data_IF_801872082412
#
_entry.id   IF_801872082412
#
_cell.length_a   1.000
_cell.length_b   1.000
_cell.length_c   1.000
_cell.angle_alpha   90.00
_cell.angle_beta   90.00
_cell.angle_gamma   90.00
#
_symmetry.space_group_name_H-M   'P 1'
#
loop_
_entity.id
_entity.type
_entity.pdbx_description
1 polymer ?
#
# COMPACT_ATOMS: atom_id res chain seq x y z
N UNK A 1 9.96 0.10 26.04
CA UNK A 1 8.44 0.02 25.37
C UNK A 1 9.21 1.10 24.62
N UNK A 2 8.50 1.06 22.96
CA UNK A 2 9.39 1.63 21.56
C UNK A 2 8.83 1.14 20.30
N UNK A 3 8.08 2.41 19.79
CA UNK A 3 7.64 1.59 18.63
C UNK A 3 8.74 1.15 17.33
N UNK A 4 8.93 0.29 16.62
CA UNK A 4 9.69 0.33 16.02
C UNK A 4 8.77 0.21 14.08
N UNK A 5 9.12 1.47 13.64
CA UNK A 5 8.66 1.08 12.28
C UNK A 5 10.10 0.76 10.66
N UNK A 6 9.29 -0.48 9.82
CA UNK A 6 10.08 -0.91 8.90
C UNK A 6 9.43 -0.09 7.67
N UNK A 7 10.73 0.49 7.22
CA UNK A 7 10.61 1.53 5.98
C UNK A 7 11.04 0.62 4.68
N UNK A 8 10.02 0.45 3.59
CA UNK A 8 10.23 -0.28 2.77
C UNK A 8 10.82 0.57 1.72
N UNK A 9 11.57 0.03 0.75
CA UNK A 9 12.34 0.81 -0.45
C UNK A 9 12.30 -0.06 -1.27
N UNK A 10 12.48 0.95 -2.28
CA UNK A 10 12.39 0.14 -4.16
C UNK A 10 13.93 1.45 -4.60
N UNK A 11 14.51 0.96 -4.86
CA UNK A 11 15.73 1.40 -5.66
C UNK A 11 16.36 2.48 -4.53
N UNK A 12 16.57 2.19 -3.37
CA UNK A 12 17.02 3.89 -2.33
C UNK A 12 16.22 4.27 -2.38
N UNK A 13 15.01 4.44 -2.64
CA UNK A 13 14.20 5.41 -2.76
C UNK A 13 12.32 4.99 -1.27
N UNK A 14 11.65 5.54 -0.65
CA UNK A 14 10.63 5.78 -0.12
C UNK A 14 9.43 5.98 -0.58
N UNK A 15 8.58 5.36 -0.87
CA UNK A 15 7.26 5.77 -1.14
C UNK A 15 6.39 6.21 -0.31
N UNK A 16 5.18 6.68 -0.73
CA UNK A 16 4.20 7.61 0.02
C UNK A 16 3.66 7.19 1.03
N UNK A 17 3.64 5.72 0.70
CA UNK A 17 3.03 4.82 2.08
C UNK A 17 4.14 4.73 2.62
N UNK A 18 5.49 4.62 2.79
CA UNK A 18 6.27 4.41 4.16
C UNK A 18 6.23 5.61 5.09
N UNK A 19 5.97 6.89 4.35
CA UNK A 19 5.71 8.00 5.14
C UNK A 19 5.05 8.37 5.84
N UNK A 20 3.35 7.58 5.24
CA UNK A 20 1.94 7.46 6.07
C UNK A 20 2.56 6.56 7.49
N UNK A 21 3.30 5.39 6.72
CA UNK A 21 3.55 4.28 7.75
C UNK A 21 4.51 5.03 9.42
N UNK A 22 5.53 5.54 8.66
CA UNK A 22 5.71 6.33 9.74
C UNK A 22 5.35 7.46 10.69
N UNK A 23 3.95 8.12 9.85
CA UNK A 23 3.26 8.76 10.30
C UNK A 23 2.08 8.40 11.64
N UNK A 24 1.85 7.19 10.72
CA UNK A 24 0.87 6.19 11.83
C UNK A 24 1.97 5.41 13.07
N UNK A 25 3.02 5.30 12.94
CA UNK A 25 4.07 4.57 13.98
C UNK A 25 3.98 5.75 15.01
N UNK A 26 4.40 6.84 14.64
CA UNK A 26 4.70 8.24 15.38
C UNK A 26 3.14 8.71 16.35
N UNK A 27 2.06 8.09 15.70
CA UNK A 27 0.47 8.75 16.40
C UNK A 27 0.78 7.56 17.41
N UNK A 28 1.14 6.52 17.36
CA UNK A 28 1.07 5.27 18.11
C UNK A 28 1.90 5.83 19.30
N UNK A 29 2.96 6.07 19.15
CA UNK A 29 4.28 6.48 19.76
C UNK A 29 3.91 7.65 21.05
N UNK A 30 2.98 8.78 20.16
CA UNK A 30 2.46 9.35 21.22
C UNK A 30 1.52 8.95 21.76
N UNK A 31 0.35 8.42 21.63
CA UNK A 31 -0.59 7.51 22.43
C UNK A 31 -0.25 7.12 23.79
N UNK A 32 1.17 6.33 23.74
CA UNK A 32 2.16 5.39 24.64
C UNK A 32 2.79 6.32 25.05
N UNK A 33 2.95 7.46 24.38
CA UNK A 33 4.01 8.79 25.62
C UNK A 33 5.47 8.21 25.65
N UNK A 34 6.05 7.23 24.28
CA UNK A 34 7.18 7.02 23.58
C UNK A 34 7.66 7.05 22.34
N UNK A 35 9.07 6.77 21.93
CA UNK A 35 10.26 7.25 20.80
C UNK A 35 9.56 5.79 19.82
N UNK A 36 9.94 6.98 18.93
CA UNK A 36 9.68 5.86 17.43
C UNK A 36 10.92 5.68 16.57
N UNK A 37 11.40 4.72 16.55
CA UNK A 37 12.67 4.36 15.82
C UNK A 37 12.18 3.90 14.50
N UNK A 38 12.86 4.34 13.28
CA UNK A 38 12.62 3.09 11.89
C UNK A 38 14.06 2.62 11.61
N UNK A 39 13.72 1.46 10.77
CA UNK A 39 14.40 0.63 10.28
C UNK A 39 14.11 0.50 8.73
N UNK A 40 15.75 0.83 8.16
CA UNK A 40 16.02 1.00 6.57
C UNK A 40 16.81 -0.24 6.57
N UNK A 41 16.46 -1.13 5.60
CA UNK A 41 17.03 -2.41 4.80
C UNK A 41 17.13 -2.27 3.48
N UNK A 42 18.63 -2.27 3.24
CA UNK A 42 19.10 -2.09 1.57
C UNK A 42 19.98 -0.73 1.54
N UNK A 43 20.56 -0.36 0.12
CA UNK A 43 21.25 0.86 -0.20
C UNK A 43 20.47 2.24 -0.42
N UNK A 44 20.03 2.66 1.11
CA UNK A 44 19.44 3.94 0.99
C UNK A 44 20.07 5.14 1.08
N UNK A 45 20.14 6.09 0.50
CA UNK A 45 21.23 7.33 0.77
C UNK A 45 20.46 8.02 2.13
N UNK A 46 21.77 8.73 2.89
CA UNK A 46 22.04 9.26 4.06
C UNK A 46 20.36 10.58 3.97
N UNK A 47 20.53 10.66 2.94
CA UNK A 47 19.53 12.43 2.57
C UNK A 47 18.61 11.49 2.82
N UNK A 48 17.93 10.65 2.14
CA UNK A 48 16.39 10.17 2.09
C UNK A 48 16.02 9.24 3.43
N UNK A 49 17.05 8.94 4.41
CA UNK A 49 16.76 8.66 5.57
C UNK A 49 16.50 9.12 6.34
N UNK A 50 16.81 10.82 6.28
CA UNK A 50 16.56 12.05 6.78
C UNK A 50 15.35 12.53 6.86
N UNK A 51 14.54 12.12 5.88
CA UNK A 51 13.18 12.32 5.10
C UNK A 51 12.43 12.11 5.79
N UNK A 52 12.34 10.96 6.71
CA UNK A 52 11.76 9.86 7.89
C UNK A 52 11.44 11.03 8.89
N UNK A 53 12.87 11.43 9.62
CA UNK A 53 12.53 12.75 10.52
C UNK A 53 11.11 13.70 10.45
N UNK A 54 11.09 14.17 9.41
CA UNK A 54 9.99 15.11 8.74
C UNK A 54 8.52 14.36 9.16
N UNK A 55 8.48 12.91 9.40
CA UNK A 55 7.26 12.55 9.88
C UNK A 55 7.06 11.65 11.32
N UNK A 56 7.99 11.93 11.95
CA UNK A 56 8.44 11.71 13.38
C UNK A 56 9.46 10.48 13.65
N UNK A 57 10.03 9.88 13.36
CA UNK A 57 11.62 9.00 13.17
C UNK A 57 12.19 9.68 14.00
N UNK A 58 12.42 9.57 15.43
CA UNK A 58 13.64 10.19 16.16
C UNK A 58 14.82 9.64 15.55
N UNK A 59 14.99 8.32 15.26
CA UNK A 59 16.19 7.36 15.24
C UNK A 59 15.98 6.55 14.17
N UNK A 60 16.78 6.41 13.22
CA UNK A 60 16.84 5.24 12.02
C UNK A 60 17.81 4.57 12.01
N UNK A 61 17.70 3.13 12.10
CA UNK A 61 18.21 2.02 12.10
C UNK A 61 18.78 1.78 10.61
N UNK A 62 20.10 2.11 9.85
CA UNK A 62 20.12 2.14 8.29
C UNK A 62 20.94 -0.25 8.55
N UNK A 63 20.41 -0.75 7.77
CA UNK A 63 20.57 -2.34 7.91
C UNK A 63 21.77 -1.56 6.17
N UNK A 64 22.95 -1.63 5.94
CA UNK A 64 23.51 -2.47 4.53
C UNK A 64 24.02 -3.69 4.59
N UNK A 65 23.83 -4.22 3.84
CA UNK A 65 24.66 -5.42 3.85
C UNK A 65 24.75 -6.28 2.22
N UNK A 66 25.70 -7.04 1.36
CA UNK A 66 25.39 -6.89 0.34
C UNK A 66 24.16 -8.32 0.30
N UNK A 67 24.05 -8.82 1.06
CA UNK A 67 23.23 -9.85 0.80
C UNK A 67 22.15 -9.72 0.93
N UNK A 68 21.73 -8.71 1.45
CA UNK A 68 20.57 -7.93 1.49
C UNK A 68 20.06 -6.81 0.71
N UNK A 69 20.87 -6.84 -0.55
CA UNK A 69 20.71 -5.58 -1.61
C UNK A 69 19.55 -6.12 -2.31
N UNK A 70 18.81 -7.53 -2.51
CA UNK A 70 17.51 -7.49 -2.91
C UNK A 70 16.99 -7.87 -2.04
N UNK A 71 15.05 -7.93 -1.93
CA UNK A 71 14.11 -8.57 -0.70
C UNK A 71 14.25 -10.07 -0.37
N UNK A 72 15.02 -10.37 0.62
CA UNK A 72 15.08 -12.04 1.06
C UNK A 72 13.68 -11.92 2.35
N UNK A 73 12.77 -12.21 2.43
CA UNK A 73 11.48 -12.08 2.87
C UNK A 73 12.04 -12.84 4.64
N UNK A 74 12.79 -14.06 4.74
CA UNK A 74 13.19 -14.40 5.74
C UNK A 74 14.60 -13.89 6.50
N UNK A 75 15.48 -13.49 5.89
CA UNK A 75 16.20 -12.66 6.59
C UNK A 75 16.14 -10.77 6.88
N UNK A 76 15.20 -10.36 6.35
CA UNK A 76 14.71 -9.28 6.52
C UNK A 76 13.68 -9.02 8.41
N UNK A 77 12.65 -10.11 8.10
CA UNK A 77 12.15 -10.41 9.16
C UNK A 77 12.95 -10.99 10.69
N UNK A 78 13.91 -11.56 10.23
CA UNK A 78 15.48 -11.51 11.39
C UNK A 78 16.04 -10.41 11.59
N UNK A 79 16.00 -9.82 10.79
CA UNK A 79 16.73 -8.01 11.26
C UNK A 79 15.63 -7.22 11.42
N UNK A 80 14.66 -7.44 11.11
CA UNK A 80 13.56 -6.63 11.56
C UNK A 80 13.60 -6.88 13.74
N UNK A 81 13.57 -8.25 13.79
CA UNK A 81 13.47 -8.53 15.06
C UNK A 81 14.27 -8.58 15.56
N UNK A 82 15.24 -8.85 15.17
CA UNK A 82 16.71 -8.41 16.21
C UNK A 82 16.68 -6.55 16.47
N UNK A 83 16.47 -5.65 15.34
CA UNK A 83 15.96 -4.22 15.68
C UNK A 83 15.00 -3.91 16.69
N UNK A 84 13.84 -4.77 16.55
CA UNK A 84 12.88 -4.51 17.76
C UNK A 84 13.55 -4.79 19.07
N UNK A 85 14.18 -5.95 19.12
CA UNK A 85 15.26 -6.55 20.69
C UNK A 85 16.03 -5.61 20.98
N UNK A 86 17.00 -4.75 19.99
CA UNK A 86 17.79 -3.88 20.44
C UNK A 86 17.15 -2.53 20.99
N UNK A 87 16.11 -1.93 20.05
CA UNK A 87 15.12 -0.93 20.84
C UNK A 87 14.46 -1.32 22.00
N UNK A 88 14.19 -2.35 22.13
CA UNK A 88 13.32 -2.78 23.38
C UNK A 88 11.65 -2.16 22.75
N UNK A 89 11.50 -2.54 21.74
CA UNK A 89 10.28 -2.31 21.02
C UNK A 89 9.67 -3.00 20.78
N UNK A 90 8.11 -2.99 21.54
CA UNK A 90 7.26 -3.81 21.86
C UNK A 90 5.96 -3.73 20.67
N UNK A 91 5.88 -2.88 20.42
CA UNK A 91 4.74 -2.24 18.91
C UNK A 91 5.95 -2.66 17.53
N UNK A 92 5.49 -3.27 16.79
CA UNK A 92 6.57 -2.99 15.11
C UNK A 92 5.45 -2.66 14.01
N UNK A 93 5.39 -1.91 13.32
CA UNK A 93 4.34 -1.20 12.45
C UNK A 93 5.09 -1.68 10.97
N UNK A 94 4.42 -2.01 10.02
CA UNK A 94 5.30 -1.73 8.91
C UNK A 94 4.16 -1.73 7.57
N UNK A 95 4.16 -1.00 6.36
CA UNK A 95 2.70 -0.88 5.61
C UNK A 95 2.26 -2.49 4.86
N UNK A 96 0.95 -2.54 4.83
CA UNK A 96 0.73 -4.14 4.47
C UNK A 96 0.48 -4.10 2.86
N UNK A 97 1.84 -3.93 2.42
CA UNK A 97 2.07 -3.67 0.72
C UNK A 97 2.33 -5.29 0.52
N UNK A 98 2.60 -5.71 -0.63
CA UNK A 98 2.96 -7.04 -1.05
C UNK A 98 4.09 -8.01 -0.30
N UNK A 99 5.00 -7.21 -0.19
CA UNK A 99 6.24 -7.19 1.07
C UNK A 99 5.84 -7.74 2.58
N UNK A 100 4.83 -6.55 2.75
CA UNK A 100 4.64 -6.15 3.85
C UNK A 100 3.55 -7.57 3.81
N UNK A 101 2.98 -7.88 3.29
CA UNK A 101 1.95 -9.00 3.93
C UNK A 101 2.99 -10.36 4.00
N UNK A 102 3.95 -10.55 3.58
CA UNK A 102 4.78 -11.91 3.67
C UNK A 102 5.59 -11.39 5.09
N UNK A 103 5.82 -10.40 5.11
CA UNK A 103 6.90 -9.81 6.61
C UNK A 103 6.53 -9.89 7.79
N UNK A 104 5.19 -9.29 8.18
CA UNK A 104 4.30 -9.69 9.26
C UNK A 104 4.19 -10.50 9.85
N UNK A 105 3.41 -11.59 9.31
CA UNK A 105 3.60 -12.57 10.39
C UNK A 105 4.33 -13.27 10.76
N UNK A 106 6.03 -13.24 9.71
CA UNK A 106 7.39 -13.57 10.13
C UNK A 106 7.80 -13.17 11.35
N UNK A 107 7.94 -11.78 11.55
CA UNK A 107 8.38 -10.56 12.47
C UNK A 107 7.31 -11.21 13.59
N UNK A 108 6.15 -11.51 13.29
CA UNK A 108 5.08 -11.89 14.70
C UNK A 108 5.66 -13.00 15.07
N UNK A 109 5.50 -14.15 14.84
CA UNK A 109 6.22 -15.51 15.08
C UNK A 109 8.02 -15.06 15.96
N UNK A 110 8.81 -14.60 15.58
CA UNK A 110 9.93 -13.95 15.70
C UNK A 110 10.12 -13.34 17.05
N UNK A 111 8.65 -12.05 17.13
CA UNK A 111 9.00 -12.00 18.27
C UNK A 111 7.81 -12.10 19.59
N UNK A 112 6.93 -13.18 19.47
CA UNK A 112 6.14 -14.08 20.18
C UNK A 112 5.06 -12.80 19.82
N UNK A 113 4.26 -12.23 19.02
CA UNK A 113 3.75 -11.05 18.83
C UNK A 113 2.53 -11.33 18.71
N UNK A 114 1.57 -11.18 19.30
CA UNK A 114 0.02 -10.56 18.29
C UNK A 114 0.34 -9.97 17.19
N UNK A 115 -0.09 -10.10 16.04
CA UNK A 115 -0.58 -9.27 14.69
C UNK A 115 -1.92 -9.05 14.35
N UNK A 116 -1.86 -7.53 14.31
CA UNK A 116 -3.06 -7.23 13.34
C UNK A 116 -2.37 -6.94 11.63
N UNK A 117 -2.74 -7.51 10.91
CA UNK A 117 -2.93 -6.99 9.75
C UNK A 117 -4.19 -6.35 8.64
N UNK A 118 -3.96 -5.24 8.25
CA UNK A 118 -4.71 -4.83 7.67
C UNK A 118 -5.53 -3.36 8.06
N UNK A 119 -4.62 -3.09 9.21
CA UNK A 119 -4.69 -1.79 10.10
C UNK A 119 -5.52 -0.52 9.35
N UNK A 120 -6.64 0.01 9.59
CA UNK A 120 -7.29 0.96 8.95
C UNK A 120 -7.24 2.21 9.63
N UNK A 121 -7.06 2.14 11.28
CA UNK A 121 -6.89 3.60 11.91
C UNK A 121 -6.05 3.21 13.03
N UNK A 122 -5.67 4.25 14.28
CA UNK A 122 -4.94 4.38 15.68
C UNK A 122 -5.72 3.17 16.23
N UNK A 123 -4.84 2.15 16.90
CA UNK A 123 -5.26 1.14 17.83
C UNK A 123 -5.87 2.28 19.21
N UNK A 124 -7.09 1.66 19.88
CA UNK A 124 -7.61 2.07 20.69
C UNK A 124 -6.99 1.05 22.16
N UNK A 125 -6.38 2.11 22.95
CA UNK A 125 -5.70 1.30 24.21
C UNK A 125 -6.32 1.88 25.53
N UNK A 126 -7.81 2.42 25.57
CA UNK A 126 -8.61 2.49 26.44
C UNK A 126 -8.94 0.89 27.44
N UNK A 127 -8.20 0.48 28.11
CA UNK A 127 -8.38 -0.95 28.95
C UNK A 127 -7.36 -1.82 28.32
N UNK A 128 -8.34 -1.77 26.72
CA UNK A 128 -7.07 -2.96 26.07
C UNK A 128 -6.86 -3.04 25.07
N UNK A 129 -5.76 -3.22 24.41
CA UNK A 129 -5.10 -2.78 23.08
C UNK A 129 -6.26 -3.48 21.88
N UNK A 130 -6.68 -2.75 21.06
CA UNK A 130 -7.17 -3.35 20.15
C UNK A 130 -7.30 -2.26 19.21
N UNK A 131 -7.22 -3.14 17.29
CA UNK A 131 -6.67 -2.58 16.26
C UNK A 131 -7.45 -3.01 15.42
N UNK A 132 -8.62 -2.00 14.75
CA UNK A 132 -9.54 -2.24 13.84
C UNK A 132 -8.78 -2.70 12.80
N UNK A 133 -8.93 -3.54 11.91
CA UNK A 133 -8.74 -3.98 10.30
C UNK A 133 -9.57 -4.28 9.40
N UNK A 134 -9.45 -4.10 8.28
CA UNK A 134 -10.42 -4.51 7.07
C UNK A 134 -10.67 -6.10 7.02
N UNK A 135 -11.70 -6.67 6.81
CA UNK A 135 -12.32 -8.02 7.21
C UNK A 135 -13.30 -8.21 5.63
N UNK A 136 -13.06 -9.67 5.18
CA UNK A 136 -13.85 -9.95 4.09
C UNK A 136 -13.69 -8.98 2.52
N UNK A 137 -12.64 -8.95 2.33
CA UNK A 137 -11.68 -8.34 1.21
C UNK A 137 -12.74 -7.07 1.19
N UNK A 138 -12.10 -6.01 2.53
CA UNK A 138 -13.14 -4.60 2.41
C UNK A 138 -14.37 -4.84 2.87
N UNK A 139 -15.53 -5.68 2.91
CA UNK A 139 -16.48 -5.98 3.02
C UNK A 139 -16.82 -5.49 4.29
N UNK A 140 -16.31 -5.72 5.88
CA UNK A 140 -16.44 -5.32 7.43
C UNK A 140 -14.62 -5.11 8.09
N UNK A 141 -15.15 -4.42 8.77
CA UNK A 141 -14.11 -4.35 9.77
C UNK A 141 -14.21 -5.30 11.16
N UNK A 142 -12.88 -5.78 11.42
CA UNK A 142 -13.09 -6.48 12.94
C UNK A 142 -12.12 -5.51 13.75
N UNK A 143 -12.45 -5.95 14.69
CA UNK A 143 -11.54 -5.46 15.94
C UNK A 143 -11.24 -6.47 16.58
N UNK A 144 -9.57 -6.49 16.90
CA UNK A 144 -8.97 -7.13 17.16
C UNK A 144 -8.13 -6.99 18.35
N UNK A 145 -8.39 -7.61 19.09
CA UNK A 145 -7.93 -7.40 20.77
C UNK A 145 -6.20 -8.14 20.56
N UNK A 146 -5.11 -7.33 20.83
CA UNK A 146 -4.27 -8.03 20.93
C UNK A 146 -3.37 -8.26 22.07
N UNK A 147 -3.22 -9.07 22.94
CA UNK A 147 -3.13 -9.92 24.42
C UNK A 147 -1.77 -9.92 24.59
N UNK A 148 -0.94 -10.33 23.29
CA UNK A 148 0.59 -10.63 23.68
C UNK A 148 1.16 -9.12 24.06
N UNK A 149 2.31 -9.48 25.06
CA UNK A 149 3.37 -8.46 24.94
C UNK A 149 3.93 -7.36 23.85
N UNK A 150 4.43 -8.26 22.99
CA UNK A 150 4.90 -7.51 21.68
C UNK A 150 3.61 -7.71 20.41
N UNK A 151 3.73 -6.80 19.62
CA UNK A 151 2.75 -6.47 18.60
C UNK A 151 3.23 -6.21 17.76
N UNK A 152 2.84 -6.79 16.19
CA UNK A 152 2.92 -6.07 14.83
C UNK A 152 1.56 -5.58 13.96
N UNK A 153 1.76 -4.62 13.58
CA UNK A 153 0.58 -3.92 12.89
C UNK A 153 1.01 -3.38 11.94
N UNK A 154 0.50 -4.21 10.92
CA UNK A 154 0.27 -4.07 9.40
C UNK A 154 -0.71 -2.89 8.63
N UNK A 155 -0.54 -1.60 8.47
CA UNK A 155 -0.85 -1.06 8.28
C UNK A 155 -1.34 -0.91 6.28
N UNK A 156 -2.58 -0.86 6.37
CA UNK A 156 -3.12 -0.74 4.93
C UNK A 156 -2.54 0.41 4.41
N UNK A 157 -2.12 0.75 3.32
CA UNK A 157 -1.51 1.65 2.39
C UNK A 157 -3.33 2.78 2.24
N UNK A 158 -2.47 4.00 2.77
CA UNK A 158 -3.64 5.13 2.43
C UNK A 158 -4.61 5.14 3.26
N UNK A 159 -4.68 4.59 4.38
CA UNK A 159 -6.09 4.89 5.28
C UNK A 159 -5.71 5.64 6.44
N UNK A 160 -4.29 5.99 7.02
CA UNK A 160 -4.10 6.93 7.72
C UNK A 160 -3.85 8.99 7.46
N UNK A 161 -3.04 8.70 6.37
CA UNK A 161 -2.59 9.51 5.26
C UNK A 161 -1.15 9.88 5.99
N UNK A 162 -0.25 10.90 5.38
CA UNK A 162 1.05 10.84 5.81
C UNK A 162 0.68 12.32 6.66
N UNK A 163 1.33 12.73 7.88
CA UNK A 163 1.22 13.67 8.73
C UNK A 163 2.69 14.03 8.75
N UNK A 164 2.99 15.34 9.51
CA UNK A 164 4.05 15.79 9.56
C UNK A 164 4.22 15.75 11.16
N UNK A 165 5.40 15.34 11.68
CA UNK A 165 5.56 15.45 13.07
C UNK A 165 7.13 15.84 13.40
N UNK A 166 7.44 16.71 13.12
CA UNK A 166 9.72 16.64 12.36
C UNK A 166 9.82 16.57 13.93
N UNK A 167 10.66 15.84 13.60
CA UNK A 167 11.78 15.26 14.56
C UNK A 167 13.34 15.06 14.46
N UNK A 168 14.33 15.64 15.01
CA UNK A 168 15.30 15.23 14.23
C UNK A 168 15.80 13.97 14.25
N UNK A 169 15.93 13.26 13.29
CA UNK A 169 16.58 12.12 13.04
C UNK A 169 17.93 11.38 13.06
N UNK A 170 18.43 10.99 14.50
CA UNK A 170 19.77 10.33 14.21
C UNK A 170 19.93 8.91 13.01
N UNK A 171 20.77 8.92 12.43
CA UNK A 171 21.47 7.83 12.03
C UNK A 171 22.06 6.74 12.59
N UNK A 172 22.06 5.40 12.67
CA UNK A 172 22.69 4.41 12.98
C UNK A 172 22.68 3.54 12.47
N UNK A 173 23.58 3.27 11.96
CA UNK A 173 24.27 1.67 11.19
C UNK A 173 24.01 0.75 12.41
N UNK A 174 23.17 -0.65 11.70
CA UNK A 174 22.60 -1.55 12.83
C UNK A 174 23.28 -2.77 11.75
N UNK A 175 24.33 -3.86 12.50
CA UNK A 175 24.47 -4.80 11.74
C UNK A 175 23.87 -5.92 12.29
N UNK A 176 22.87 -7.13 12.12
CA UNK A 176 22.41 -7.58 12.17
C UNK A 176 22.78 -9.40 12.08
N UNK A 177 22.67 -10.12 12.90
CA UNK A 177 23.33 -11.55 12.75
C UNK A 177 22.28 -12.18 11.39
N UNK A 178 22.84 -12.08 10.64
CA UNK A 178 21.83 -13.13 9.49
C UNK A 178 22.47 -14.56 9.01
N UNK A 179 21.26 -15.00 9.12
CA UNK A 179 21.92 -16.81 9.57
C UNK A 179 21.77 -17.04 7.85
N UNK A 180 22.57 -18.04 7.54
CA UNK A 180 22.54 -18.47 5.92
C UNK A 180 21.38 -19.02 5.47
N UNK A 181 20.59 -19.55 6.83
CA UNK A 181 19.60 -20.36 6.30
C UNK A 181 18.28 -19.46 6.01
N UNK A 182 18.56 -18.23 5.81
CA UNK A 182 17.56 -16.89 5.84
C UNK A 182 17.90 -17.09 4.46
N UNK A 183 18.65 -16.96 3.61
CA UNK A 183 19.30 -16.38 2.76
C UNK A 183 18.48 -17.98 1.76
N UNK A 184 17.57 -18.59 1.67
CA UNK A 184 17.70 -19.89 1.12
C UNK A 184 16.67 -19.00 -0.17
N UNK A 185 16.51 -18.55 -0.19
CA UNK A 185 15.63 -17.56 -1.52
C UNK A 185 16.20 -16.83 -2.27
N UNK A 186 16.57 -16.98 -4.00
CA UNK A 186 17.34 -17.22 -4.61
C UNK A 186 16.23 -15.68 -5.39
N UNK A 187 16.18 -14.63 -5.83
CA UNK A 187 15.71 -14.18 -6.98
C UNK A 187 16.50 -14.17 -8.05
N UNK A 188 15.45 -14.43 -9.03
CA UNK A 188 15.74 -14.92 -10.30
C UNK A 188 16.12 -13.60 -10.96
N UNK A 189 14.96 -13.14 -11.43
CA UNK A 189 14.92 -11.75 -12.53
C UNK A 189 13.80 -11.10 -11.65
N UNK A 190 13.70 -9.42 -11.77
CA UNK A 190 13.07 -8.95 -11.21
C UNK A 190 12.05 -7.79 -12.35
N UNK A 191 11.21 -8.32 -12.99
CA UNK A 191 10.49 -7.47 -14.10
C UNK A 191 9.62 -6.02 -13.71
N UNK A 192 10.25 -5.28 -14.34
CA UNK A 192 9.24 -3.75 -13.84
C UNK A 192 8.93 -3.19 -14.94
N UNK A 193 7.79 -2.24 -15.18
CA UNK A 193 7.07 -1.68 -16.34
C UNK A 193 7.95 -0.17 -16.07
N UNK A 194 8.66 0.63 -16.88
CA UNK A 194 9.80 1.35 -16.46
C UNK A 194 8.61 3.00 -16.90
N UNK A 195 7.76 2.66 -17.49
CA UNK A 195 7.26 4.12 -17.83
C UNK A 195 6.00 4.65 -17.55
N UNK A 196 4.74 4.33 -16.58
CA UNK A 196 4.08 4.08 -15.89
C UNK A 196 4.02 4.06 -14.29
N UNK A 197 2.68 4.78 -14.40
CA UNK A 197 2.51 5.36 -12.53
C UNK A 197 2.46 3.58 -12.39
N UNK A 198 2.98 3.27 -11.30
CA UNK A 198 2.82 2.05 -10.39
C UNK A 198 1.47 1.71 -9.46
N UNK A 199 0.71 0.79 -10.01
CA UNK A 199 -0.56 0.69 -9.52
C UNK A 199 -0.85 0.71 -8.41
N UNK A 200 -0.16 -0.02 -7.76
CA UNK A 200 0.25 -0.49 -5.72
C UNK A 200 0.27 1.07 -5.45
N UNK A 201 1.09 2.16 -6.19
CA UNK A 201 1.21 3.31 -5.63
C UNK A 201 0.03 4.34 -6.16
N UNK A 202 -0.43 4.24 -7.20
CA UNK A 202 -1.29 5.23 -7.90
C UNK A 202 -2.46 6.11 -6.75
N UNK A 203 -2.48 7.27 -7.00
CA UNK A 203 -3.48 8.16 -5.73
C UNK A 203 -4.92 8.18 -6.66
N UNK A 204 -4.62 8.16 -8.31
CA UNK A 204 -5.26 7.95 -8.96
C UNK A 204 -5.64 7.23 -10.19
N UNK A 205 -7.01 6.35 -10.10
CA UNK A 205 -6.65 5.02 -10.96
C UNK A 205 -7.77 5.49 -12.08
N UNK A 206 -7.96 5.25 -13.51
CA UNK A 206 -8.64 4.96 -14.31
C UNK A 206 -8.50 3.74 -14.40
N UNK A 207 -9.66 2.80 -14.58
CA UNK A 207 -10.07 1.35 -15.58
C UNK A 207 -11.41 1.40 -16.60
N UNK A 208 -10.87 0.45 -17.02
CA UNK A 208 -11.76 0.13 -17.97
C UNK A 208 -11.94 -1.61 -18.26
N UNK A 209 -13.21 -1.78 -18.35
CA UNK A 209 -13.80 -3.59 -18.65
C UNK A 209 -13.97 -3.51 -20.35
N UNK A 210 -15.00 -4.68 -20.39
CA UNK A 210 -15.44 -5.33 -21.53
C UNK A 210 -16.08 -4.04 -21.74
N UNK A 211 -16.44 -3.15 -21.53
CA UNK A 211 -17.60 -1.87 -21.83
C UNK A 211 -16.72 -1.62 -23.01
N UNK A 212 -15.95 -1.53 -23.34
CA UNK A 212 -14.91 -1.01 -24.49
C UNK A 212 -15.17 -2.18 -25.54
N UNK A 213 -15.36 -2.93 -25.70
CA UNK A 213 -15.76 -3.61 -26.74
C UNK A 213 -14.71 -4.09 -27.92
N UNK A 214 -13.71 -3.59 -27.16
CA UNK A 214 -12.06 -3.98 -27.82
C UNK A 214 -10.87 -2.85 -27.78
N UNK A 215 -9.35 -3.52 -27.63
CA UNK A 215 -8.72 -3.11 -27.24
C UNK A 215 -8.21 -1.16 -28.08
N UNK A 216 -8.93 -1.74 -29.53
CA UNK A 216 -8.82 -0.12 -30.13
C UNK A 216 -9.26 0.73 -29.72
N UNK A 217 -9.88 0.77 -28.56
CA UNK A 217 -11.03 1.76 -28.24
C UNK A 217 -10.16 2.47 -26.78
N UNK A 218 -9.15 1.55 -26.19
CA UNK A 218 -8.02 1.81 -25.09
C UNK A 218 -7.48 3.71 -25.17
N UNK A 219 -7.62 4.29 -26.38
CA UNK A 219 -7.01 5.28 -26.40
C UNK A 219 -7.29 6.39 -25.66
N UNK A 220 -9.19 6.38 -25.62
CA UNK A 220 -9.73 7.51 -24.76
C UNK A 220 -9.22 6.97 -22.93
N UNK A 221 -8.82 6.27 -22.45
CA UNK A 221 -8.74 5.69 -21.28
C UNK A 221 -7.06 6.19 -20.66
N UNK A 222 -6.33 6.14 -21.91
CA UNK A 222 -5.32 6.18 -21.99
C UNK A 222 -5.07 7.62 -21.64
N UNK A 223 -6.12 8.71 -22.78
CA UNK A 223 -6.28 9.99 -22.49
C UNK A 223 -6.59 10.41 -21.40
N UNK A 224 -7.79 10.10 -20.63
CA UNK A 224 -8.06 10.30 -19.38
C UNK A 224 -7.37 10.21 -18.21
N UNK A 225 -6.63 9.32 -18.36
CA UNK A 225 -5.38 8.95 -17.48
C UNK A 225 -4.47 9.69 -17.22
N UNK A 226 -3.83 10.27 -18.69
CA UNK A 226 -2.59 11.00 -18.91
C UNK A 226 -3.01 12.52 -18.56
N UNK A 227 -4.13 13.14 -18.61
CA UNK A 227 -4.61 14.21 -18.22
C UNK A 227 -4.65 14.52 -16.35
N UNK A 228 -5.41 13.32 -15.93
CA UNK A 228 -5.55 13.47 -14.98
C UNK A 228 -4.41 13.08 -13.69
N UNK A 229 -3.04 12.59 -14.59
CA UNK A 229 -1.71 11.60 -13.95
C UNK A 229 -2.24 10.67 -13.63
N UNK A 230 -2.83 9.79 -13.45
CA UNK A 230 -3.68 8.63 -13.27
C UNK A 230 -2.89 7.23 -13.89
N UNK A 231 -3.01 6.18 -12.87
CA UNK A 231 -2.71 5.13 -13.75
C UNK A 231 -3.62 4.43 -14.08
N UNK A 232 -3.18 3.23 -14.98
CA UNK A 232 -4.61 2.68 -15.91
C UNK A 232 -4.52 1.16 -15.02
N UNK A 233 -5.60 1.12 -15.12
CA UNK A 233 -5.94 -0.26 -14.50
C UNK A 233 -6.94 -1.04 -15.54
N UNK A 234 -6.92 -2.35 -15.48
CA UNK A 234 -8.32 -3.47 -16.04
C UNK A 234 -8.65 -4.37 -15.12
N UNK A 235 -10.16 -4.69 -15.99
CA UNK A 235 -10.49 -5.58 -15.21
C UNK A 235 -10.05 -7.03 -15.34
N UNK A 236 -10.32 -8.14 -14.96
CA UNK A 236 -9.80 -9.67 -15.17
C UNK A 236 -9.91 -9.99 -17.04
N UNK A 237 -11.14 -9.95 -17.17
CA UNK A 237 -11.79 -10.36 -19.06
C UNK A 237 -11.22 -9.62 -19.53
N UNK A 238 -10.05 -8.42 -19.44
CA UNK A 238 -9.71 -7.59 -20.53
C UNK A 238 -8.23 -7.96 -20.52
N UNK A 239 -7.65 -8.08 -19.27
CA UNK A 239 -5.92 -9.09 -18.90
C UNK A 239 -6.48 -10.22 -19.47
N UNK A 240 -7.71 -11.42 -19.36
CA UNK A 240 -7.17 -12.58 -19.68
C UNK A 240 -7.71 -12.65 -21.35
N UNK A 241 -8.44 -11.29 -22.48
CA UNK A 241 -8.07 -11.24 -23.81
C UNK A 241 -7.22 -10.72 -24.31
N UNK A 242 -5.85 -10.13 -23.30
CA UNK A 242 -4.67 -10.22 -24.07
C UNK A 242 -4.90 -8.07 -24.48
N UNK A 243 -6.26 -7.62 -23.73
CA UNK A 243 -6.06 -5.94 -24.10
C UNK A 243 -5.51 -5.27 -23.57
N UNK A 244 -4.89 -5.90 -22.55
CA UNK A 244 -4.04 -4.66 -21.75
C UNK A 244 -3.40 -5.84 -20.54
N UNK A 245 -1.77 -5.42 -20.13
CA UNK A 245 -0.68 -6.60 -19.51
C UNK A 245 -1.62 -7.21 -18.10
N UNK A 246 -0.94 -8.18 -17.43
CA UNK A 246 -0.90 -8.74 -16.17
C UNK A 246 -1.20 -7.84 -15.05
N UNK A 247 -0.04 -6.62 -15.47
CA UNK A 247 0.18 -6.37 -14.51
C UNK A 247 -0.50 -5.02 -14.26
N UNK A 248 -1.44 -4.62 -15.18
CA UNK A 248 -2.87 -3.42 -14.86
C UNK A 248 -4.19 -4.19 -14.58
N UNK A 249 -4.18 -5.87 -14.51
CA UNK A 249 -5.67 -6.35 -13.44
C UNK A 249 -5.33 -6.03 -12.54
N UNK A 250 -6.55 -4.94 -12.41
CA UNK A 250 -6.87 -5.15 -10.37
C UNK A 250 -8.41 -6.08 -10.28
N UNK A 251 -8.02 -6.64 -8.97
CA UNK A 251 -9.22 -7.65 -8.31
C UNK A 251 -8.48 -8.64 -7.16
N UNK A 252 -9.35 -9.72 -6.63
CA UNK A 252 -9.09 -10.03 -5.28
C UNK A 252 -7.97 -11.26 -6.07
N UNK A 253 -7.68 -11.53 -7.72
CA UNK A 253 -6.95 -12.44 -8.12
C UNK A 253 -5.51 -11.91 -8.71
N UNK A 254 -5.68 -10.47 -8.59
CA UNK A 254 -4.94 -8.91 -9.76
C UNK A 254 -4.18 -8.11 -8.41
N UNK A 255 -4.09 -6.93 -8.80
CA UNK A 255 -3.50 -6.35 -7.99
C UNK A 255 -4.92 -5.71 -6.65
N UNK A 256 -4.61 -5.64 -5.76
CA UNK A 256 -6.02 -4.57 -4.58
C UNK A 256 -4.98 -3.28 -4.55
N UNK A 257 -5.48 -2.56 -4.89
CA UNK A 257 -5.34 -0.95 -4.77
C UNK A 257 -6.14 -0.48 -4.04
N UNK A 258 -5.76 1.07 -3.25
CA UNK A 258 -6.19 2.08 -2.29
C UNK A 258 -6.56 3.61 -2.58
N UNK A 259 -6.81 3.98 -4.32
CA UNK A 259 -6.47 4.93 -4.27
C UNK A 259 -7.31 6.26 -3.77
N UNK A 260 -7.11 7.09 -3.96
CA UNK A 260 -7.87 8.61 -3.44
C UNK A 260 -9.49 8.17 -4.77
N UNK A 261 -8.86 8.54 -5.86
CA UNK A 261 -10.23 8.11 -6.73
C UNK A 261 -10.22 7.07 -7.69
N UNK A 262 -11.10 6.12 -7.83
CA UNK A 262 -11.06 5.04 -8.62
C UNK A 262 -11.98 5.30 -10.04
N UNK A 263 -11.77 5.36 -11.31
CA UNK A 263 -13.13 5.21 -11.97
C UNK A 263 -12.86 4.33 -12.76
N UNK A 264 -14.49 3.22 -12.72
CA UNK A 264 -14.58 2.50 -13.93
C UNK A 264 -15.43 2.50 -14.63
N UNK A 265 -14.92 2.33 -16.27
CA UNK A 265 -15.40 2.86 -17.49
C UNK A 265 -15.59 0.96 -17.80
N UNK A 266 -17.41 1.12 -17.96
CA UNK A 266 -17.60 -0.15 -18.55
C UNK A 266 -17.35 -1.50 -17.77
N UNK A 267 -16.99 -1.28 -16.40
CA UNK A 267 -16.89 -2.40 -15.72
C UNK A 267 -18.15 -2.92 -15.04
N UNK A 268 -18.56 -4.07 -14.56
CA UNK A 268 -19.70 -4.64 -14.67
C UNK A 268 -20.01 -4.75 -12.43
N UNK A 269 -18.46 -4.72 -11.88
CA UNK A 269 -18.25 -4.86 -10.67
C UNK A 269 -18.66 -6.30 -10.04
N UNK A 270 -18.20 -7.27 -10.84
CA UNK A 270 -17.75 -8.13 -9.98
C UNK A 270 -17.17 -8.62 -8.69
N UNK A 271 -17.92 -9.28 -7.90
CA UNK A 271 -17.57 -9.54 -5.80
C UNK A 271 -16.10 -9.26 -6.19
N UNK A 272 -15.17 -10.16 -6.98
CA UNK A 272 -14.06 -10.58 -7.80
C UNK A 272 -13.02 -8.99 -7.74
N UNK A 273 -13.68 -8.39 -8.35
CA UNK A 273 -12.99 -6.88 -8.88
C UNK A 273 -13.59 -6.00 -7.54
N UNK A 274 -14.30 -5.73 -7.08
CA UNK A 274 -15.12 -5.13 -5.66
C UNK A 274 -13.65 -5.39 -4.72
N UNK A 275 -13.47 -6.24 -4.44
CA UNK A 275 -13.05 -6.46 -3.54
C UNK A 275 -11.48 -6.28 -3.72
N UNK A 276 -10.45 -6.01 -5.02
CA UNK A 276 -9.14 -5.26 -5.39
C UNK A 276 -9.39 -3.44 -4.89
N UNK A 277 -10.92 -3.10 -4.97
CA UNK A 277 -10.75 -1.35 -5.28
C UNK A 277 -11.87 -1.18 -4.09
N UNK A 278 -12.33 -2.00 -3.03
CA UNK A 278 -13.32 -1.29 -2.15
C UNK A 278 -13.02 -0.49 -1.13
N UNK A 279 -11.43 -0.04 -0.87
CA UNK A 279 -11.13 0.51 -0.16
C UNK A 279 -9.91 1.82 -0.97
N UNK A 280 -11.00 2.39 -2.28
CA UNK A 280 -10.77 3.50 -3.12
C UNK A 280 -11.91 4.57 -1.85
N UNK A 281 -11.02 5.89 -2.22
CA UNK A 281 -11.80 6.68 -0.96
C UNK A 281 -13.21 7.14 -1.82
N UNK A 282 -13.04 7.58 -3.27
CA UNK A 282 -13.87 8.06 -4.17
C UNK A 282 -13.94 7.43 -5.57
N UNK A 283 -14.85 6.23 -5.80
CA UNK A 283 -15.58 5.56 -7.02
C UNK A 283 -16.65 6.00 -7.61
N UNK A 284 -16.12 6.13 -9.21
CA UNK A 284 -16.66 6.86 -10.16
C UNK A 284 -17.00 5.89 -10.83
N UNK A 285 -18.76 5.29 -11.27
CA UNK A 285 -18.81 4.45 -12.39
C UNK A 285 -19.57 5.00 -13.96
N UNK A 286 -19.01 4.77 -14.97
CA UNK A 286 -19.49 5.28 -16.51
C UNK A 286 -20.06 3.87 -16.58
N UNK A 287 -21.00 3.39 -16.68
CA UNK A 287 -21.79 2.06 -17.17
C UNK A 287 -23.27 1.93 -18.10
N UNK A 288 -23.36 1.74 -18.92
CA UNK A 288 -24.51 1.24 -20.00
C UNK A 288 -25.60 0.85 -19.41
N UNK A 289 -25.15 0.02 -18.16
CA UNK A 289 -26.42 -0.83 -17.83
C UNK A 289 -26.40 -0.59 -16.09
N UNK A 290 -27.55 0.31 -15.59
CA UNK A 290 -27.85 0.98 -14.47
C UNK A 290 -28.09 -0.31 -13.61
N UNK A 291 -28.58 -1.45 -13.89
CA UNK A 291 -28.28 -2.29 -12.59
C UNK A 291 -26.86 -2.94 -12.71
N UNK A 292 -25.68 -2.36 -13.17
CA UNK A 292 -24.63 -3.16 -12.82
C UNK A 292 -23.93 -2.81 -11.52
N UNK A 293 -23.60 -3.87 -10.96
CA UNK A 293 -23.49 -4.60 -9.34
C UNK A 293 -22.44 -3.26 -8.97
N UNK A 294 -21.60 -2.49 -9.79
CA UNK A 294 -20.71 -1.35 -9.65
C UNK A 294 -21.47 -0.27 -8.71
N UNK A 295 -22.44 -0.18 -9.33
CA UNK A 295 -23.18 1.40 -8.95
C UNK A 295 -23.60 1.37 -7.27
N UNK A 296 -23.66 -0.11 -6.87
CA UNK A 296 -24.11 -0.40 -5.63
C UNK A 296 -22.80 0.33 -4.60
N UNK A 297 -21.51 0.26 -5.22
CA UNK A 297 -20.47 1.07 -4.01
C UNK A 297 -19.77 2.20 -5.05
N UNK A 298 -20.44 3.07 -5.70
CA UNK A 298 -19.99 4.47 -6.27
C UNK A 298 -20.28 5.28 -5.56
N UNK A 299 -19.50 6.41 -5.31
CA UNK A 299 -19.66 7.50 -4.64
C UNK A 299 -20.47 8.88 -5.90
N UNK A 300 -20.14 8.07 -6.58
CA UNK A 300 -20.57 9.11 -8.16
C UNK A 300 -21.38 7.97 -9.35
N UNK A 301 -22.24 8.13 -9.87
CA UNK A 301 -22.60 7.00 -11.44
C UNK A 301 -22.96 7.89 -12.48
N UNK A 302 -22.55 7.56 -13.68
CA UNK A 302 -22.98 7.70 -14.75
C UNK A 302 -23.75 6.74 -15.67
N UNK A 303 -25.10 6.92 -16.12
CA UNK A 303 -25.60 5.90 -16.60
C UNK A 303 -25.44 6.72 -17.86
N UNK A 304 -25.01 5.62 -19.17
CA UNK A 304 -24.14 6.13 -20.35
C UNK A 304 -23.24 5.46 -20.83
N UNK A 305 -23.23 5.28 -22.65
CA UNK A 305 -22.22 4.81 -23.35
C UNK A 305 -20.57 5.11 -22.83
N UNK A 306 -19.61 4.64 -22.47
CA UNK A 306 -18.59 4.81 -22.41
C UNK A 306 -18.22 6.03 -23.45
N UNK A 307 -18.50 5.67 -24.72
CA UNK A 307 -17.59 6.10 -26.17
C UNK A 307 -18.65 7.66 -26.33
N UNK A 308 -19.66 8.12 -25.56
CA UNK A 308 -20.55 9.49 -25.42
C UNK A 308 -19.76 9.87 -24.38
N UNK A 309 -19.82 9.05 -23.30
CA UNK A 309 -19.18 9.93 -21.71
C UNK A 309 -17.78 10.44 -21.45
N UNK A 310 -16.93 9.55 -22.00
CA UNK A 310 -15.44 9.29 -21.95
C UNK A 310 -14.86 10.73 -22.30
N UNK A 311 -15.18 10.89 -24.07
CA UNK A 311 -14.97 12.07 -24.25
C UNK A 311 -15.34 13.27 -24.00
N UNK A 312 -16.58 13.78 -23.58
CA UNK A 312 -16.93 14.84 -23.02
C UNK A 312 -16.39 15.33 -21.41
N UNK A 313 -16.20 14.03 -20.90
CA UNK A 313 -15.01 13.90 -19.68
C UNK A 313 -13.69 14.56 -19.67
N UNK A 314 -13.13 14.41 -20.62
CA UNK A 314 -11.98 14.40 -21.04
C UNK A 314 -12.02 15.92 -21.93
N UNK A 315 -13.40 16.28 -22.94
CA UNK A 315 -13.02 17.97 -23.08
C UNK A 315 -13.48 18.66 -21.61
N UNK A 316 -14.29 19.00 -21.09
CA UNK A 316 -14.42 19.19 -19.61
C UNK A 316 -13.16 19.40 -18.84
N UNK A 317 -12.45 18.61 -18.90
CA UNK A 317 -11.16 18.31 -18.21
C UNK A 317 -10.08 19.20 -18.56
N UNK A 318 -10.04 19.40 -19.83
CA UNK A 318 -9.26 20.01 -20.70
C UNK A 318 -9.65 21.81 -20.50
N UNK A 319 -10.61 21.92 -20.31
CA UNK A 319 -11.29 22.99 -20.19
C UNK A 319 -11.14 23.80 -18.93
N UNK A 320 -11.21 22.49 -17.63
CA UNK A 320 -10.77 23.06 -16.49
C UNK A 320 -9.30 23.43 -16.15
N UNK A 321 -8.73 22.55 -16.76
CA UNK A 321 -6.80 22.82 -16.51
C UNK A 321 -6.79 23.72 -17.06
N UNK A 322 -6.77 24.22 -18.64
CA UNK A 322 -6.42 25.53 -19.59
C UNK A 322 -7.36 27.04 -18.76
#
# INVERSE_FOLDING_TARGET
>A
MSVLVYVEQAEGKFKKSVFEAVSYAKAIADQQSTNLSAISIGDVAESELKELGKYGASKVLNVSADQLKTFVNQAYASVIAAAASKESADIVVLSNSFSGKGLAPRIAVKLEAGLADGAVELPSTDGKFSVKKTAFSGKAFAITELTSANKVIALNPNAFGVKENATDASIENFAADIKQSDLGTVIKDIVRATDKVSLPDAELVVSAGRGLKGPENWGMIEELAGLLGAATACSKPVSDADWRPHSEHVGQTGIAISPNLYIAIGISGAIQHLAGVSSSKVIVVINKDPEAPFFKVADYGIVGDAFEVVPKLIEALKAHKG
#
